data_IF_442926568432
#
_entry.id   IF_442926568432
#
_cell.length_a   1.000
_cell.length_b   1.000
_cell.length_c   1.000
_cell.angle_alpha   90.00
_cell.angle_beta   90.00
_cell.angle_gamma   90.00
#
_symmetry.space_group_name_H-M   'P 1'
#
loop_
_entity.id
_entity.type
_entity.pdbx_description
1 polymer ?
#
# COMPACT_ATOMS: atom_id res chain seq x y z
N UNK A 1 35.34 73.86 -24.99
CA UNK A 1 33.94 72.93 -24.90
C UNK A 1 34.24 71.74 -23.89
N UNK A 2 33.34 71.44 -23.21
CA UNK A 2 32.24 71.04 -21.94
C UNK A 2 31.04 71.01 -22.29
N UNK A 3 30.06 69.91 -22.26
CA UNK A 3 28.84 69.04 -22.69
C UNK A 3 27.59 69.97 -21.21
N UNK A 4 26.92 70.34 -21.99
CA UNK A 4 25.72 70.55 -21.02
C UNK A 4 24.44 69.39 -21.14
N UNK A 5 24.63 68.24 -20.27
CA UNK A 5 23.73 67.18 -20.21
C UNK A 5 22.81 66.91 -19.18
N UNK A 6 21.75 66.68 -19.25
CA UNK A 6 20.65 66.31 -18.00
C UNK A 6 19.70 67.33 -17.77
N UNK A 7 18.56 67.27 -18.44
CA UNK A 7 17.40 67.30 -17.88
C UNK A 7 16.09 66.96 -18.70
N UNK A 8 16.06 65.73 -19.44
CA UNK A 8 15.30 65.58 -20.11
C UNK A 8 14.86 63.91 -20.32
N UNK A 9 15.11 63.47 -18.72
CA UNK A 9 14.90 61.78 -18.63
C UNK A 9 13.70 61.73 -17.84
N UNK A 10 13.00 62.69 -17.20
CA UNK A 10 11.74 62.34 -16.30
C UNK A 10 10.80 61.99 -17.06
N UNK A 11 10.45 63.00 -17.92
CA UNK A 11 9.05 62.56 -19.04
C UNK A 11 9.09 61.13 -19.83
N UNK A 12 10.20 60.80 -20.19
CA UNK A 12 11.20 59.93 -21.24
C UNK A 12 10.81 58.27 -20.67
N UNK A 13 11.24 58.56 -19.16
CA UNK A 13 10.94 57.81 -17.98
C UNK A 13 9.25 57.29 -17.97
N UNK A 14 8.33 58.13 -17.91
CA UNK A 14 6.96 58.34 -17.58
C UNK A 14 6.24 57.61 -19.01
N UNK A 15 6.64 58.25 -20.04
CA UNK A 15 6.31 57.24 -21.16
C UNK A 15 6.98 55.70 -21.55
N UNK A 16 8.12 55.58 -21.06
CA UNK A 16 8.29 54.13 -21.40
C UNK A 16 7.86 53.50 -20.19
N UNK A 17 7.50 53.51 -19.34
CA UNK A 17 6.73 53.27 -17.96
C UNK A 17 5.45 52.75 -18.18
N UNK A 18 4.68 53.84 -18.54
CA UNK A 18 3.32 53.44 -19.27
C UNK A 18 3.10 53.32 -20.65
N UNK A 19 4.12 52.81 -21.74
CA UNK A 19 4.21 51.96 -22.82
C UNK A 19 4.60 50.20 -22.21
N UNK A 20 5.20 50.05 -21.13
CA UNK A 20 5.72 49.23 -20.18
C UNK A 20 4.49 48.12 -19.95
N UNK A 21 3.45 49.36 -19.18
CA UNK A 21 1.98 49.09 -18.27
C UNK A 21 1.11 48.21 -19.73
N UNK A 22 1.25 49.52 -20.37
CA UNK A 22 0.03 48.91 -21.35
C UNK A 22 0.33 47.85 -22.57
N UNK A 23 1.69 47.87 -22.54
CA UNK A 23 2.55 46.04 -22.64
C UNK A 23 1.71 45.17 -22.13
N UNK A 24 2.04 45.21 -21.09
CA UNK A 24 1.64 44.02 -19.57
C UNK A 24 -0.13 43.93 -19.58
N UNK A 25 -1.05 45.52 -20.01
CA UNK A 25 -1.97 44.62 -20.03
C UNK A 25 -2.45 43.73 -21.34
N UNK A 26 -1.91 44.43 -22.39
CA UNK A 26 -2.19 43.59 -23.73
C UNK A 26 -1.86 42.40 -23.17
N UNK A 27 -0.68 42.17 -23.09
CA UNK A 27 -0.73 40.44 -22.82
C UNK A 27 -1.11 39.98 -21.79
N UNK A 28 -1.28 40.33 -20.66
CA UNK A 28 -2.31 39.85 -20.13
C UNK A 28 -3.84 39.33 -20.64
N UNK A 29 -4.15 40.36 -21.32
CA UNK A 29 -5.74 40.31 -21.78
C UNK A 29 -5.70 39.28 -23.29
N UNK A 30 -4.53 39.35 -23.79
CA UNK A 30 -4.36 38.15 -25.14
C UNK A 30 -4.09 37.31 -23.97
N UNK A 31 -3.35 36.59 -23.02
CA UNK A 31 -3.05 35.48 -22.16
C UNK A 31 -4.89 35.29 -21.78
N UNK A 32 -5.62 35.93 -21.25
CA UNK A 32 -6.90 35.54 -20.82
C UNK A 32 -7.85 35.17 -21.96
N UNK A 33 -7.72 35.96 -23.33
CA UNK A 33 -8.90 35.61 -24.28
C UNK A 33 -8.29 34.73 -25.10
N UNK A 34 -7.23 34.33 -25.69
CA UNK A 34 -6.79 33.67 -26.48
C UNK A 34 -6.56 32.23 -25.96
N UNK A 35 -5.95 31.80 -24.66
CA UNK A 35 -5.48 30.62 -24.03
C UNK A 35 -6.51 30.09 -22.67
N UNK A 36 -7.67 29.56 -23.83
CA UNK A 36 -8.66 28.78 -22.98
C UNK A 36 -8.60 27.75 -23.39
N UNK A 37 -9.04 26.51 -22.28
CA UNK A 37 -9.09 25.01 -22.41
C UNK A 37 -10.18 24.83 -23.25
N UNK A 38 -9.97 23.99 -24.54
CA UNK A 38 -11.00 23.68 -25.30
C UNK A 38 -11.01 21.97 -25.14
N UNK A 39 -10.11 21.66 -24.68
CA UNK A 39 -10.40 20.02 -24.55
C UNK A 39 -8.80 19.71 -23.46
N UNK A 40 -9.32 18.57 -23.01
CA UNK A 40 -8.51 18.20 -21.85
C UNK A 40 -8.93 16.41 -22.22
N UNK A 41 -7.24 16.10 -22.17
CA UNK A 41 -7.22 14.75 -22.19
C UNK A 41 -6.17 14.20 -21.18
N UNK A 42 -6.67 12.74 -20.98
CA UNK A 42 -5.32 11.99 -20.36
C UNK A 42 -5.18 11.03 -20.96
N UNK A 43 -3.79 10.98 -20.51
CA UNK A 43 -2.98 9.72 -21.41
C UNK A 43 -1.94 8.74 -20.68
N UNK A 44 -2.41 7.58 -20.49
CA UNK A 44 -1.12 6.72 -19.82
C UNK A 44 -1.92 6.21 -18.90
N UNK A 45 -3.27 5.78 -18.72
CA UNK A 45 -4.27 5.52 -17.92
C UNK A 45 -4.85 3.79 -18.28
N UNK A 46 -4.43 3.10 -17.28
CA UNK A 46 -4.56 1.64 -17.33
C UNK A 46 -6.03 1.08 -16.69
N UNK A 47 -5.97 1.70 -14.81
CA UNK A 47 -6.61 1.31 -14.00
C UNK A 47 -7.90 2.40 -13.82
N UNK A 48 -7.49 4.05 -13.84
CA UNK A 48 -8.43 4.52 -14.23
C UNK A 48 -9.39 5.34 -15.73
N UNK A 49 -10.47 5.65 -15.66
CA UNK A 49 -11.09 6.30 -16.87
C UNK A 49 -10.65 8.09 -16.58
N UNK A 50 -10.05 8.42 -17.51
CA UNK A 50 -9.50 9.58 -18.09
C UNK A 50 -10.49 10.45 -17.97
N UNK A 51 -12.25 10.38 -17.92
CA UNK A 51 -13.16 11.17 -17.35
C UNK A 51 -13.39 11.45 -16.52
N UNK A 52 -13.08 10.40 -14.90
CA UNK A 52 -12.91 10.45 -13.48
C UNK A 52 -11.73 11.27 -13.08
N UNK A 53 -10.42 10.98 -13.53
CA UNK A 53 -9.46 11.66 -13.50
C UNK A 53 -8.97 13.61 -13.72
N UNK A 54 -9.99 14.01 -14.93
CA UNK A 54 -10.25 14.90 -15.29
C UNK A 54 -11.28 16.02 -14.30
N UNK A 55 -12.09 15.04 -13.95
CA UNK A 55 -12.74 15.45 -12.93
C UNK A 55 -12.26 15.86 -11.07
N UNK A 56 -11.39 15.11 -10.74
CA UNK A 56 -10.84 15.32 -9.57
C UNK A 56 -9.41 16.36 -9.84
N UNK A 57 -9.32 16.71 -10.77
CA UNK A 57 -8.23 18.03 -10.62
C UNK A 57 -8.84 19.32 -10.67
N UNK A 58 -10.98 19.32 -10.80
CA UNK A 58 -11.28 20.30 -10.81
C UNK A 58 -11.08 21.40 -12.44
N UNK A 59 -10.39 21.12 -12.85
CA UNK A 59 -10.14 22.01 -14.37
C UNK A 59 -11.23 21.84 -14.98
N UNK A 60 -12.08 23.36 -15.20
CA UNK A 60 -12.83 23.09 -16.31
C UNK A 60 -12.89 23.92 -17.82
N UNK A 61 -13.28 23.47 -19.03
CA UNK A 61 -13.37 24.07 -19.93
C UNK A 61 -13.67 25.41 -19.77
N UNK A 62 -13.15 26.22 -20.88
CA UNK A 62 -13.09 27.46 -20.73
C UNK A 62 -12.17 28.29 -19.81
N UNK A 63 -11.66 27.52 -18.79
CA UNK A 63 -10.24 27.83 -17.62
C UNK A 63 -9.20 28.42 -18.68
N UNK A 64 -8.33 29.02 -17.82
CA UNK A 64 -6.81 29.86 -18.71
C UNK A 64 -6.03 28.76 -18.30
N UNK A 65 -5.41 28.60 -19.34
CA UNK A 65 -4.32 27.38 -19.83
C UNK A 65 -3.17 27.77 -18.43
N UNK A 66 -2.82 28.88 -18.66
CA UNK A 66 -1.81 29.38 -17.98
C UNK A 66 -2.07 29.25 -16.20
N UNK A 67 -3.37 29.25 -15.89
CA UNK A 67 -3.74 29.74 -14.47
C UNK A 67 -3.83 28.37 -13.62
N UNK A 68 -3.85 27.39 -14.11
CA UNK A 68 -3.90 25.94 -13.88
C UNK A 68 -2.51 25.42 -13.30
N UNK A 69 -2.48 24.99 -12.12
CA UNK A 69 -1.45 24.68 -11.01
C UNK A 69 -1.37 23.34 -11.42
N UNK A 70 0.17 23.36 -12.08
CA UNK A 70 0.47 21.93 -11.98
C UNK A 70 1.03 20.89 -10.94
N UNK A 71 1.42 21.45 -10.12
CA UNK A 71 1.41 21.12 -8.43
C UNK A 71 0.50 20.81 -7.90
N UNK A 72 -0.63 21.64 -7.96
CA UNK A 72 -1.79 21.49 -7.16
C UNK A 72 -2.74 20.06 -7.72
N UNK A 73 -2.59 19.92 -9.35
CA UNK A 73 -3.14 19.08 -9.79
C UNK A 73 -2.53 17.88 -9.57
N UNK A 74 -1.02 17.86 -10.01
CA UNK A 74 -0.28 16.24 -9.55
C UNK A 74 -0.51 15.88 -8.17
N UNK A 75 -0.66 16.50 -7.09
CA UNK A 75 -1.06 16.28 -6.06
C UNK A 75 -2.49 15.60 -5.83
N UNK A 76 -3.28 16.37 -6.12
CA UNK A 76 -4.66 15.68 -5.64
C UNK A 76 -4.86 14.02 -6.51
N UNK A 77 -4.33 14.46 -7.82
CA UNK A 77 -4.22 13.22 -8.23
C UNK A 77 -3.56 12.16 -7.47
N UNK A 78 -2.44 12.23 -7.33
CA UNK A 78 -1.52 11.44 -6.42
C UNK A 78 -2.17 11.09 -5.11
N UNK A 79 -3.17 12.08 -4.60
CA UNK A 79 -3.34 11.60 -3.14
C UNK A 79 -4.67 10.90 -3.26
N UNK A 80 -5.49 10.88 -4.57
CA UNK A 80 -6.75 10.37 -4.47
C UNK A 80 -6.33 8.75 -5.25
N UNK A 81 -5.12 8.53 -6.48
CA UNK A 81 -4.90 7.47 -6.77
C UNK A 81 -4.34 6.83 -6.50
N UNK A 82 -4.13 5.67 -6.05
CA UNK A 82 -2.96 4.70 -5.71
C UNK A 82 -2.14 4.48 -6.99
N UNK A 83 -2.91 3.89 -7.90
CA UNK A 83 -1.86 3.90 -8.91
C UNK A 83 -1.20 5.10 -9.97
N UNK A 84 -1.55 6.07 -9.30
CA UNK A 84 -1.32 7.29 -10.69
C UNK A 84 0.11 7.58 -9.35
N UNK A 85 0.94 7.18 -10.08
CA UNK A 85 2.83 7.99 -9.59
C UNK A 85 2.92 9.33 -10.18
N UNK A 86 2.90 9.50 -11.37
CA UNK A 86 3.23 11.21 -11.26
C UNK A 86 2.49 11.33 -12.56
N UNK A 87 2.17 12.94 -12.93
CA UNK A 87 1.53 13.47 -13.52
C UNK A 87 2.23 14.70 -14.23
N UNK A 88 2.20 14.87 -15.42
CA UNK A 88 2.71 15.93 -16.04
C UNK A 88 1.32 16.83 -17.05
N UNK A 89 1.75 17.94 -16.68
CA UNK A 89 1.27 18.70 -17.42
C UNK A 89 1.40 19.04 -19.10
N UNK A 90 0.80 19.03 -19.53
CA UNK A 90 1.54 19.38 -21.29
C UNK A 90 0.64 20.33 -21.72
N UNK A 91 0.70 21.35 -22.04
CA UNK A 91 0.10 22.85 -22.16
C UNK A 91 0.40 23.00 -24.19
N UNK A 92 -0.83 22.02 -24.74
CA UNK A 92 -0.62 22.23 -25.91
C UNK A 92 -1.58 23.46 -26.33
N UNK A 93 -0.64 24.24 -26.91
CA UNK A 93 -1.29 25.71 -27.30
C UNK A 93 -2.02 25.65 -28.81
N UNK A 94 -2.79 26.37 -29.04
CA UNK A 94 -3.16 27.47 -28.12
C UNK A 94 -4.40 27.26 -26.89
N UNK A 95 -5.27 25.79 -26.82
CA UNK A 95 -6.34 25.45 -26.48
C UNK A 95 -6.23 24.49 -25.69
N UNK A 96 -5.36 23.85 -25.91
CA UNK A 96 -5.28 21.42 -25.67
C UNK A 96 -4.53 22.09 -23.65
N UNK A 97 -4.89 20.73 -23.01
CA UNK A 97 -4.65 20.71 -22.21
C UNK A 97 -4.31 18.83 -22.07
N UNK A 98 -3.27 18.50 -22.10
CA UNK A 98 -3.25 16.95 -22.30
C UNK A 98 -2.26 16.56 -20.70
N UNK A 99 -2.85 15.61 -19.84
CA UNK A 99 -2.29 14.88 -19.14
C UNK A 99 -1.84 13.89 -19.06
N UNK A 100 -0.21 13.57 -19.03
CA UNK A 100 0.28 12.56 -19.13
C UNK A 100 0.58 12.10 -17.48
N UNK A 101 -0.08 10.76 -17.62
CA UNK A 101 0.24 9.98 -16.22
C UNK A 101 1.05 8.99 -16.60
N UNK A 102 1.83 8.49 -15.57
CA UNK A 102 2.85 7.74 -15.15
C UNK A 102 1.93 6.41 -14.36
N UNK A 103 1.47 5.61 -14.38
CA UNK A 103 1.38 4.19 -13.24
C UNK A 103 2.27 3.68 -12.70
N UNK A 104 2.21 3.51 -11.65
CA UNK A 104 2.78 2.82 -10.71
C UNK A 104 2.65 1.40 -10.94
N UNK A 105 4.02 0.50 -10.70
CA UNK A 105 4.13 -0.55 -11.36
C UNK A 105 3.77 -1.38 -9.56
N UNK A 106 3.01 -2.31 -9.58
CA UNK A 106 3.59 -3.31 -8.24
C UNK A 106 4.23 -3.82 -8.60
N UNK A 107 5.55 -3.81 -7.48
CA UNK A 107 6.67 -4.70 -7.22
C UNK A 107 6.66 -5.85 -6.07
N UNK A 108 6.03 -5.79 -4.71
CA UNK A 108 6.13 -6.44 -3.91
C UNK A 108 4.75 -6.10 -3.19
N UNK A 109 4.32 -7.36 -2.59
CA UNK A 109 3.21 -7.73 -1.66
C UNK A 109 3.68 -7.80 -0.30
N UNK A 110 3.54 -7.23 0.66
CA UNK A 110 4.32 -7.36 2.16
C UNK A 110 2.67 -7.79 2.88
N UNK A 111 3.34 -9.18 3.78
CA UNK A 111 1.98 -9.69 4.35
C UNK A 111 2.70 -9.01 5.99
N UNK A 112 1.58 -8.55 6.84
CA UNK A 112 2.04 -7.95 7.76
C UNK A 112 1.56 -9.04 8.88
N UNK A 113 1.24 -9.19 10.28
CA UNK A 113 1.47 -10.67 11.04
C UNK A 113 0.19 -10.56 11.84
N UNK A 114 -0.98 -9.09 11.16
CA UNK A 114 -1.53 -9.12 11.68
C UNK A 114 -2.89 -9.87 10.45
N UNK A 115 -2.76 -10.45 9.55
CA UNK A 115 -3.39 -10.79 8.26
C UNK A 115 -3.30 -9.91 7.26
N UNK A 116 -3.25 -8.77 7.18
CA UNK A 116 -3.61 -7.72 6.10
C UNK A 116 -1.88 -8.07 5.51
N UNK A 117 -2.40 -7.56 4.32
CA UNK A 117 -1.20 -6.97 3.08
C UNK A 117 -1.40 -5.70 2.88
N UNK A 118 0.10 -5.59 2.00
CA UNK A 118 0.54 -4.01 1.60
C UNK A 118 1.17 -4.13 0.54
N UNK A 119 0.83 -3.68 -0.85
CA UNK A 119 1.02 -3.82 -1.89
C UNK A 119 2.02 -2.44 -2.30
N UNK A 120 3.33 -2.65 -2.74
CA UNK A 120 3.77 -1.42 -2.77
C UNK A 120 4.66 -1.72 -4.30
N UNK A 121 4.36 -0.15 -4.98
CA UNK A 121 5.62 0.01 -5.89
C UNK A 121 7.09 -0.27 -5.93
N UNK A 122 7.41 0.14 -7.21
CA UNK A 122 9.05 0.06 -7.19
C UNK A 122 9.90 1.10 -6.44
N UNK A 123 9.29 2.21 -6.06
CA UNK A 123 9.15 3.19 -5.79
C UNK A 123 8.66 3.53 -4.19
N UNK A 124 8.19 2.46 -4.05
CA UNK A 124 8.09 2.47 -2.29
C UNK A 124 6.34 2.91 -1.83
N UNK A 125 5.86 3.31 -3.01
CA UNK A 125 4.94 4.24 -2.89
C UNK A 125 3.61 2.71 -2.69
N UNK A 126 2.57 3.02 -1.76
CA UNK A 126 1.21 1.87 -1.09
C UNK A 126 0.26 1.96 -2.03
N UNK A 127 0.18 1.35 -2.73
CA UNK A 127 -1.05 0.94 -3.85
C UNK A 127 -2.30 0.30 -3.51
N UNK A 128 -2.09 -0.60 -2.76
CA UNK A 128 -3.17 -1.24 -2.32
C UNK A 128 -3.16 -1.64 -0.68
N UNK A 129 -4.26 -2.10 -0.03
CA UNK A 129 -4.11 -2.13 1.61
C UNK A 129 -5.44 -3.22 1.49
N UNK A 130 -5.42 -4.29 2.00
CA UNK A 130 -6.21 -5.66 1.96
C UNK A 130 -5.72 -6.46 3.38
N UNK A 131 -6.95 -7.29 3.54
CA UNK A 131 -6.68 -8.66 4.35
C UNK A 131 -6.54 -9.58 3.74
N UNK A 132 -6.45 -10.90 4.30
CA UNK A 132 -6.76 -11.99 3.52
C UNK A 132 -5.69 -12.57 2.34
N UNK A 133 -6.16 -13.34 1.18
CA UNK A 133 -5.58 -13.71 0.30
C UNK A 133 -4.42 -12.11 -0.95
N UNK A 134 -3.30 -11.96 -0.81
CA UNK A 134 -3.03 -11.13 -1.41
C UNK A 134 -3.00 -11.06 -3.21
N UNK A 135 -2.86 -10.23 -3.66
CA UNK A 135 -2.71 -10.52 -5.35
C UNK A 135 -1.91 -11.09 -5.91
N UNK A 136 -2.27 -12.73 -6.66
CA UNK A 136 -1.59 -13.21 -7.78
C UNK A 136 -0.82 -12.62 -8.60
N UNK A 137 0.15 -13.10 -8.88
CA UNK A 137 1.57 -12.62 -9.49
C UNK A 137 2.54 -11.21 -9.45
N UNK A 138 2.23 -11.16 -7.98
CA UNK A 138 2.81 -10.16 -7.58
C UNK A 138 4.05 -10.85 -6.68
N UNK A 139 5.15 -10.28 -6.55
CA UNK A 139 6.12 -11.22 -5.39
C UNK A 139 5.91 -11.16 -3.86
N UNK A 140 5.46 -12.05 -3.15
CA UNK A 140 5.34 -11.69 -1.85
C UNK A 140 6.60 -11.95 -1.50
N UNK A 141 6.40 -10.93 -0.16
CA UNK A 141 7.85 -10.65 0.72
C UNK A 141 7.05 -10.42 2.08
N UNK A 142 7.66 -11.83 2.61
CA UNK A 142 6.99 -11.77 4.54
C UNK A 142 8.25 -11.51 5.05
N UNK A 143 8.06 -11.26 6.71
CA UNK A 143 8.88 -11.17 7.95
C UNK A 143 9.50 -9.33 7.65
N UNK A 144 8.40 -8.50 6.82
CA UNK A 144 8.80 -7.12 6.88
C UNK A 144 7.64 -6.40 7.27
N UNK A 145 7.47 -5.86 8.83
CA UNK A 145 6.59 -5.30 8.88
C UNK A 145 6.83 -3.63 8.40
N UNK A 146 5.73 -3.46 7.65
CA UNK A 146 5.25 -1.37 7.22
C UNK A 146 4.47 -0.98 8.59
N UNK A 147 4.73 -0.42 8.89
CA UNK A 147 4.08 0.41 9.89
C UNK A 147 3.57 1.84 9.65
N UNK A 148 2.18 2.17 9.99
CA UNK A 148 1.41 3.11 9.76
C UNK A 148 1.46 3.49 7.63
N UNK A 149 1.59 2.54 7.19
CA UNK A 149 1.09 2.02 5.63
C UNK A 149 -0.41 3.09 5.16
N UNK A 150 0.06 3.70 4.28
CA UNK A 150 -1.18 4.93 3.78
C UNK A 150 -1.32 4.69 2.56
N UNK A 151 -2.52 4.38 1.78
CA UNK A 151 -2.67 4.97 0.65
C UNK A 151 -2.19 6.13 0.08
N UNK A 152 -1.55 5.57 -1.32
CA UNK A 152 -0.86 6.97 -1.84
C UNK A 152 0.40 7.84 -1.61
N UNK A 153 0.29 6.86 -0.24
CA UNK A 153 1.94 7.39 0.48
C UNK A 153 3.17 6.45 0.10
N UNK A 154 4.49 6.85 0.34
CA UNK A 154 5.46 5.84 0.38
C UNK A 154 5.53 5.21 1.98
N UNK A 155 5.85 3.79 1.25
CA UNK A 155 6.37 3.38 2.99
C UNK A 155 7.70 4.63 3.71
N UNK A 156 7.39 4.20 5.47
CA UNK A 156 8.11 4.25 6.12
C UNK A 156 9.09 4.03 6.06
N UNK A 157 10.55 4.41 5.53
CA UNK A 157 11.76 3.53 5.54
C UNK A 157 12.73 4.12 6.92
N UNK A 158 12.66 4.66 7.53
CA UNK A 158 12.84 5.13 8.73
C UNK A 158 13.09 4.16 9.72
N UNK A 159 14.24 4.06 10.49
CA UNK A 159 14.62 3.18 11.23
C UNK A 159 13.88 1.57 10.95
N UNK A 160 13.94 0.95 9.82
CA UNK A 160 13.25 0.00 9.36
C UNK A 160 14.28 -1.41 9.12
N UNK A 161 15.04 -2.34 10.54
CA UNK A 161 15.71 -2.84 10.02
C UNK A 161 15.39 -4.19 8.83
N UNK A 162 13.76 -4.64 9.34
CA UNK A 162 13.83 -5.74 8.03
C UNK A 162 13.87 -5.27 6.80
N UNK A 163 12.58 -3.82 6.58
CA UNK A 163 13.07 -3.06 5.05
C UNK A 163 14.73 -3.42 4.46
N UNK A 164 15.94 -3.13 5.61
CA UNK A 164 17.17 -2.55 5.46
C UNK A 164 17.74 -4.37 4.58
N UNK A 165 17.24 -5.15 5.32
CA UNK A 165 17.19 -6.45 5.21
C UNK A 165 17.23 -6.94 3.81
N UNK A 166 15.51 -6.09 3.75
CA UNK A 166 15.53 -6.87 1.91
C UNK A 166 15.68 -6.27 0.64
N UNK A 167 16.48 -4.73 1.21
CA UNK A 167 17.07 -4.21 0.44
C UNK A 167 18.71 -4.85 -0.29
N UNK A 168 18.80 -4.98 1.14
CA UNK A 168 20.22 -6.02 0.65
C UNK A 168 20.10 -6.96 -0.05
N UNK A 169 19.20 -7.76 0.44
CA UNK A 169 18.79 -9.11 -0.55
C UNK A 169 18.38 -8.99 -2.17
N UNK A 170 17.45 -7.88 -2.05
CA UNK A 170 16.89 -7.60 -4.06
C UNK A 170 18.20 -7.30 -4.14
N UNK A 171 18.96 -6.18 -3.88
CA UNK A 171 20.26 -6.00 -4.26
C UNK A 171 21.41 -6.93 -4.57
N UNK A 172 21.63 -8.03 -4.10
CA UNK A 172 22.47 -8.75 -3.79
C UNK A 172 21.85 -10.08 -5.19
N UNK A 173 20.49 -10.07 -5.37
CA UNK A 173 19.59 -10.90 -6.56
C UNK A 173 19.46 -9.88 -7.67
N UNK A 174 19.55 -8.83 -7.80
CA UNK A 174 19.52 -7.99 -8.91
C UNK A 174 21.06 -8.13 -9.45
N UNK A 175 22.10 -8.10 -8.61
CA UNK A 175 23.55 -8.40 -8.95
C UNK A 175 24.18 -9.75 -9.49
N UNK A 176 23.35 -10.83 -9.42
CA UNK A 176 23.55 -11.97 -9.97
C UNK A 176 22.69 -11.96 -11.11
N UNK A 177 21.64 -11.20 -11.48
CA UNK A 177 20.64 -11.62 -12.40
C UNK A 177 19.64 -12.89 -12.12
N UNK A 178 19.55 -12.89 -10.49
CA UNK A 178 18.87 -13.83 -10.71
C UNK A 178 17.09 -13.27 -10.70
N UNK A 179 16.47 -13.89 -11.99
CA UNK A 179 15.04 -13.13 -12.16
C UNK A 179 13.76 -14.38 -11.64
N UNK A 180 12.91 -14.36 -12.34
CA UNK A 180 11.74 -15.05 -11.20
C UNK A 180 11.47 -15.54 -9.85
N UNK A 181 12.06 -14.68 -9.12
CA UNK A 181 12.05 -14.64 -7.80
C UNK A 181 10.02 -14.24 -7.30
N UNK A 182 9.06 -15.27 -6.72
CA UNK A 182 7.97 -15.51 -6.79
C UNK A 182 7.58 -14.87 -5.15
N UNK A 183 8.73 -15.32 -4.08
CA UNK A 183 8.13 -15.07 -2.79
C UNK A 183 9.95 -14.96 -1.70
N UNK A 184 9.94 -14.17 -1.11
CA UNK A 184 10.98 -13.62 -0.45
C UNK A 184 10.33 -13.94 1.50
N UNK A 185 10.61 -14.78 2.28
CA UNK A 185 11.26 -14.40 3.59
C UNK A 185 11.94 -14.39 4.43
N UNK A 186 11.85 -13.68 5.27
CA UNK A 186 12.72 -12.53 6.35
C UNK A 186 12.38 -12.77 7.61
N UNK A 187 11.57 -13.85 7.96
CA UNK A 187 10.42 -13.47 9.11
C UNK A 187 11.50 -14.42 10.06
N UNK A 188 12.99 -15.10 9.66
CA UNK A 188 13.56 -16.04 10.43
C UNK A 188 15.16 -15.50 9.81
N UNK A 189 16.05 -14.65 10.53
CA UNK A 189 17.21 -13.56 9.61
C UNK A 189 18.44 -14.94 9.56
N UNK A 190 17.90 -15.86 10.37
CA UNK A 190 18.88 -17.18 10.54
C UNK A 190 18.46 -18.31 9.48
N UNK A 191 17.04 -18.56 8.89
CA UNK A 191 16.88 -18.84 8.24
C UNK A 191 15.95 -18.68 7.00
N UNK A 192 16.59 -17.41 6.33
CA UNK A 192 15.89 -16.77 5.14
C UNK A 192 15.15 -17.44 4.15
N UNK A 193 14.53 -17.89 3.10
CA UNK A 193 14.51 -18.35 2.16
C UNK A 193 13.86 -17.37 0.52
N UNK A 194 13.89 -18.09 -0.35
CA UNK A 194 13.25 -17.33 -1.62
C UNK A 194 12.84 -18.54 -2.15
N UNK A 195 11.40 -17.65 -3.21
CA UNK A 195 10.94 -18.83 -4.33
C UNK A 195 11.05 -18.73 -5.50
N UNK A 196 11.45 -19.21 -6.40
CA UNK A 196 11.92 -19.78 -7.32
C UNK A 196 11.19 -20.08 -8.43
N UNK A 197 9.83 -19.26 -9.76
CA UNK A 197 8.97 -19.67 -10.68
C UNK A 197 7.74 -20.61 -9.43
N UNK A 198 7.38 -20.37 -8.79
CA UNK A 198 6.29 -21.08 -7.61
C UNK A 198 6.77 -22.38 -7.41
N UNK A 199 7.80 -23.03 -7.89
CA UNK A 199 8.54 -24.12 -8.02
C UNK A 199 9.42 -24.68 -6.93
N UNK A 200 10.40 -23.63 -6.74
CA UNK A 200 11.90 -24.33 -5.63
C UNK A 200 11.90 -23.00 -4.76
N UNK A 201 11.56 -23.54 -3.94
CA UNK A 201 11.92 -22.89 -2.38
C UNK A 201 13.55 -22.80 -2.12
N UNK A 202 14.10 -21.92 -1.87
CA UNK A 202 15.82 -21.69 -1.98
C UNK A 202 16.34 -21.51 -0.69
N UNK A 203 16.67 -22.33 0.45
CA UNK A 203 17.15 -21.69 1.32
C UNK A 203 18.16 -21.34 1.71
N UNK A 204 18.49 -19.98 1.78
CA UNK A 204 19.77 -19.40 2.22
C UNK A 204 20.51 -19.01 3.35
N UNK A 205 19.49 -19.42 4.24
CA UNK A 205 19.99 -19.28 6.08
C UNK A 205 20.07 -17.75 6.17
N UNK A 206 21.27 -17.62 7.14
CA UNK A 206 21.45 -16.25 7.20
C UNK A 206 21.98 -15.13 5.94
N UNK A 207 22.30 -13.78 6.25
CA UNK A 207 22.44 -12.98 5.52
C UNK A 207 24.64 -12.90 4.93
N UNK A 208 25.06 -13.70 5.69
CA UNK A 208 26.82 -14.75 5.39
C UNK A 208 27.08 -14.55 3.68
N UNK A 209 27.51 -14.16 2.89
CA UNK A 209 28.19 -14.68 1.92
C UNK A 209 26.93 -14.80 0.84
N UNK A 210 25.79 -13.97 0.88
CA UNK A 210 24.41 -13.76 0.32
C UNK A 210 24.84 -13.78 -1.10
N UNK A 211 25.34 -12.98 -1.67
CA UNK A 211 25.56 -13.09 -3.46
C UNK A 211 26.32 -14.14 -3.70
N UNK A 212 26.94 -14.75 -3.60
CA UNK A 212 27.78 -16.03 -3.73
C UNK A 212 26.62 -17.45 -3.54
N UNK A 213 26.06 -17.18 -2.31
CA UNK A 213 24.58 -18.18 -2.60
C UNK A 213 23.71 -18.14 -3.59
N UNK A 214 23.37 -16.64 -3.96
CA UNK A 214 22.43 -16.60 -4.89
C UNK A 214 23.33 -16.90 -6.19
N UNK A 215 23.84 -17.04 -6.61
CA UNK A 215 24.81 -16.95 -7.78
C UNK A 215 25.29 -18.22 -7.61
N UNK A 216 25.46 -19.20 -6.84
CA UNK A 216 25.59 -20.44 -7.04
C UNK A 216 23.92 -21.20 -6.98
N UNK A 217 23.17 -20.64 -6.50
CA UNK A 217 22.24 -21.50 -6.05
C UNK A 217 21.40 -21.09 -7.91
N UNK A 218 21.47 -19.89 -8.19
CA UNK A 218 21.05 -19.47 -9.63
C UNK A 218 22.04 -20.60 -10.61
N UNK A 219 23.24 -20.90 -10.50
CA UNK A 219 24.23 -21.82 -11.45
C UNK A 219 23.56 -23.22 -11.31
N UNK A 220 23.48 -23.32 -10.12
CA UNK A 220 22.37 -24.93 -10.16
C UNK A 220 21.37 -25.29 -10.96
N UNK A 221 20.39 -24.25 -10.52
CA UNK A 221 18.94 -23.95 -11.48
C UNK A 221 18.97 -24.11 -12.68
N UNK A 222 20.01 -23.51 -13.55
CA UNK A 222 20.08 -23.03 -14.77
C UNK A 222 20.83 -24.19 -15.76
N UNK A 223 21.78 -24.60 -14.45
CA UNK A 223 22.73 -26.21 -15.08
C UNK A 223 22.26 -27.40 -14.72
N UNK A 224 21.54 -27.73 -13.46
CA UNK A 224 21.64 -28.95 -12.67
C UNK A 224 20.47 -29.56 -12.47
N UNK A 225 19.11 -28.33 -12.44
CA UNK A 225 18.06 -28.99 -12.21
C UNK A 225 17.10 -28.37 -13.53
N UNK A 226 15.79 -29.53 -13.92
CA UNK A 226 15.11 -28.73 -14.80
C UNK A 226 13.79 -28.64 -14.82
N UNK A 227 13.49 -27.95 -15.59
CA UNK A 227 12.43 -27.05 -15.77
C UNK A 227 11.05 -27.61 -15.04
N UNK A 228 10.92 -28.33 -14.75
CA UNK A 228 9.42 -29.67 -14.20
C UNK A 228 9.81 -29.86 -12.78
N UNK A 229 10.83 -29.45 -12.20
CA UNK A 229 11.46 -29.86 -10.85
C UNK A 229 11.05 -29.06 -9.84
N UNK A 230 10.33 -29.94 -9.14
CA UNK A 230 9.39 -29.26 -7.83
C UNK A 230 10.14 -29.69 -6.34
N UNK A 231 11.03 -28.65 -5.89
CA UNK A 231 11.39 -29.03 -4.76
C UNK A 231 11.68 -28.03 -3.02
N UNK A 232 12.80 -28.49 -2.95
CA UNK A 232 13.71 -27.55 -1.90
C UNK A 232 15.19 -27.78 -1.51
N UNK A 233 16.02 -26.47 -2.29
CA UNK A 233 17.23 -26.34 -2.36
C UNK A 233 17.62 -25.87 -1.21
N UNK A 234 18.70 -26.53 -0.60
CA UNK A 234 19.16 -26.34 0.49
C UNK A 234 20.34 -25.20 -0.11
N UNK A 235 20.84 -24.21 0.13
CA UNK A 235 22.06 -23.02 -0.27
C UNK A 235 22.09 -22.27 0.63
N UNK A 236 21.78 -23.39 1.90
CA UNK A 236 22.56 -22.11 3.52
C UNK A 236 24.11 -21.66 3.51
N UNK A 237 24.99 -23.14 2.87
CA UNK A 237 26.40 -22.97 2.64
C UNK A 237 26.70 -22.72 1.23
N UNK A 238 28.02 -22.09 0.83
CA UNK A 238 28.32 -21.38 -0.24
C UNK A 238 28.86 -22.67 -0.91
N UNK A 239 28.82 -22.72 -2.39
CA UNK A 239 29.45 -24.43 -2.90
C UNK A 239 29.11 -25.53 -2.59
N UNK A 240 28.27 -25.68 -1.44
CA UNK A 240 27.21 -26.90 -1.58
C UNK A 240 26.01 -26.82 -1.72
N UNK A 241 25.13 -27.72 -2.32
CA UNK A 241 24.00 -27.62 -2.52
C UNK A 241 23.17 -28.74 -2.33
N UNK A 242 22.05 -28.38 -1.78
CA UNK A 242 21.44 -30.18 -1.77
C UNK A 242 19.88 -29.87 -2.33
N UNK A 243 19.02 -30.82 -2.89
CA UNK A 243 18.12 -30.31 -3.85
C UNK A 243 17.41 -31.77 -3.50
N UNK A 244 16.46 -31.55 -2.89
CA UNK A 244 15.39 -32.82 -2.36
C UNK A 244 13.69 -32.24 -3.10
N UNK A 245 12.98 -33.70 -3.68
CA UNK A 245 11.90 -33.06 -4.23
C UNK A 245 11.17 -33.06 -2.76
N UNK A 246 10.20 -32.12 -2.75
CA UNK A 246 9.36 -31.73 -1.68
C UNK A 246 8.14 -30.76 -2.36
N UNK A 247 6.79 -31.53 -1.57
CA UNK A 247 5.82 -29.84 -1.74
C UNK A 247 5.69 -28.64 -1.09
N UNK A 248 6.09 -27.45 -2.14
CA UNK A 248 6.26 -25.90 -1.63
C UNK A 248 5.25 -26.03 -0.45
N UNK A 249 4.60 -26.56 0.17
CA UNK A 249 3.91 -26.13 1.29
C UNK A 249 4.05 -24.48 1.87
N UNK A 250 3.15 -23.76 1.39
CA UNK A 250 2.39 -22.14 1.74
C UNK A 250 2.47 -22.81 3.28
N UNK A 251 3.45 -21.93 3.96
CA UNK A 251 2.50 -21.59 5.43
C UNK A 251 1.64 -20.72 5.71
N UNK A 252 0.38 -21.89 5.86
CA UNK A 252 -0.92 -21.44 5.58
C UNK A 252 -1.33 -20.30 6.27
N UNK A 253 -1.68 -19.53 5.74
CA UNK A 253 -2.66 -18.54 6.53
C UNK A 253 -3.77 -18.75 7.29
N UNK A 254 -3.11 -19.10 8.59
CA UNK A 254 -4.37 -20.05 9.65
C UNK A 254 -5.35 -18.60 9.80
N UNK A 255 -6.19 -18.35 9.04
CA UNK A 255 -7.39 -18.01 9.16
C UNK A 255 -7.94 -19.34 10.02
N UNK A 256 -7.86 -18.91 10.94
CA UNK A 256 -8.68 -19.52 12.13
C UNK A 256 -10.12 -19.56 11.58
N UNK A 257 -10.83 -20.46 11.57
CA UNK A 257 -12.21 -20.70 10.65
C UNK A 257 -12.63 -21.29 12.04
N UNK A 258 -13.11 -19.82 12.92
CA UNK A 258 -14.29 -20.53 13.69
C UNK A 258 -15.38 -20.45 13.27
N UNK A 259 -15.42 -22.16 13.61
CA UNK A 259 -16.70 -22.76 12.83
C UNK A 259 -17.60 -22.20 13.82
N UNK A 260 -18.48 -21.54 13.17
CA UNK A 260 -19.40 -20.80 13.67
C UNK A 260 -20.68 -22.59 13.26
N UNK A 261 -21.18 -22.89 14.59
CA UNK A 261 -21.85 -24.03 14.70
C UNK A 261 -23.25 -23.36 13.54
N UNK A 262 -23.91 -24.07 12.68
CA UNK A 262 -24.75 -24.04 11.67
C UNK A 262 -26.18 -23.67 13.12
N UNK A 263 -26.60 -22.35 13.29
CA UNK A 263 -28.19 -22.06 13.55
C UNK A 263 -28.80 -23.14 12.79
N UNK A 264 -29.62 -24.27 13.05
CA UNK A 264 -30.49 -24.50 12.93
C UNK A 264 -31.97 -23.52 12.39
N UNK A 265 -32.47 -23.46 11.47
CA UNK A 265 -33.13 -22.24 11.09
C UNK A 265 -34.73 -22.69 11.26
N UNK A 266 -35.08 -21.97 12.41
CA UNK A 266 -36.40 -21.97 13.05
C UNK A 266 -37.23 -20.91 11.54
N UNK A 267 -38.02 -21.73 10.92
CA UNK A 267 -39.06 -20.80 9.84
C UNK A 267 -40.36 -19.98 11.21
N UNK A 268 -40.47 -18.78 10.52
CA UNK A 268 -41.75 -18.53 11.26
C UNK A 268 -42.86 -18.44 10.11
N UNK A 269 -44.22 -19.03 10.52
CA UNK A 269 -45.72 -18.90 10.47
C UNK A 269 -45.99 -20.27 11.20
N UNK A 270 -47.05 -20.26 12.12
CA UNK A 270 -47.76 -19.25 12.35
C UNK A 270 -49.55 -19.87 12.55
N UNK A 271 -49.99 -20.13 13.74
CA UNK A 271 -51.42 -20.16 13.44
C UNK A 271 -51.95 -20.55 15.26
N UNK A 272 -53.53 -20.04 15.67
CA UNK A 272 -53.59 -19.70 16.78
C UNK A 272 -54.19 -21.24 17.58
N UNK A 273 -54.31 -20.93 19.01
CA UNK A 273 -55.29 -20.90 19.47
C UNK A 273 -55.23 -20.82 20.86
N UNK A 274 -56.30 -20.13 21.26
CA UNK A 274 -56.63 -19.57 23.00
C UNK A 274 -57.13 -21.22 23.81
N UNK A 275 -57.68 -20.61 25.13
CA UNK A 275 -58.03 -21.70 26.39
C UNK A 275 -57.29 -22.60 26.36
N UNK A 276 -57.22 -22.72 27.84
CA UNK A 276 -58.11 -22.49 29.19
C UNK A 276 -57.96 -23.80 30.28
N UNK A 277 -57.93 -22.74 31.72
CA UNK A 277 -58.18 -23.47 32.70
C UNK A 277 -57.63 -25.02 33.44
N UNK A 278 -57.16 -24.32 34.64
CA UNK A 278 -57.33 -25.40 36.07
C UNK A 278 -56.82 -26.89 35.54
N UNK A 279 -57.13 -27.50 36.69
CA UNK A 279 -56.57 -27.35 38.41
C UNK A 279 -55.68 -28.62 38.94
N UNK A 280 -55.64 -28.25 40.23
CA UNK A 280 -55.17 -29.21 41.62
C UNK A 280 -53.95 -30.76 41.21
N UNK A 281 -53.41 -31.48 42.50
CA UNK A 281 -53.28 -30.70 43.69
C UNK A 281 -52.46 -32.35 44.06
N UNK A 282 -51.99 -32.23 45.05
CA UNK A 282 -51.20 -32.95 46.31
C UNK A 282 -49.91 -33.79 46.21
N UNK A 283 -49.11 -33.23 46.95
CA UNK A 283 -49.58 -33.00 48.47
C UNK A 283 -48.20 -32.93 49.46
N UNK A 284 -48.43 -32.69 50.74
CA UNK A 284 -47.73 -33.20 52.10
C UNK A 284 -46.63 -32.66 52.31
N UNK A 285 -46.73 -31.35 53.13
CA UNK A 285 -46.37 -31.04 54.94
C UNK A 285 -45.13 -31.81 55.10
N UNK A 286 -44.12 -30.55 55.58
CA UNK A 286 -43.73 -29.89 57.09
C UNK A 286 -42.85 -30.36 58.04
N UNK A 287 -41.78 -29.86 58.14
CA UNK A 287 -41.62 -29.35 59.65
C UNK A 287 -40.53 -28.53 59.81
N UNK A 288 -40.39 -27.92 60.82
CA UNK A 288 -39.59 -27.01 61.44
C UNK A 288 -38.44 -26.10 61.34
N UNK A 289 -38.47 -24.96 60.95
CA UNK A 289 -37.94 -24.27 62.21
C UNK A 289 -37.20 -23.43 62.62
N UNK A 290 -37.10 -21.96 62.32
CA UNK A 290 -36.96 -21.01 63.51
C UNK A 290 -35.15 -20.48 63.05
N UNK A 291 -34.74 -18.95 62.58
CA UNK A 291 -34.61 -18.30 63.28
C UNK A 291 -33.18 -18.13 63.56
N UNK A 292 -32.12 -17.22 63.20
CA UNK A 292 -32.05 -15.65 63.20
C UNK A 292 -30.93 -15.55 64.47
N UNK A 293 -30.02 -14.55 64.48
CA UNK A 293 -29.88 -13.65 63.50
C UNK A 293 -28.38 -13.15 64.86
N UNK A 294 -27.52 -12.08 63.65
CA UNK A 294 -26.82 -11.13 64.18
C UNK A 294 -25.14 -11.58 64.84
N UNK A 295 -24.52 -10.38 64.95
CA UNK A 295 -23.95 -9.69 64.15
C UNK A 295 -22.36 -9.63 64.58
N UNK A 296 -21.84 -8.68 63.77
CA UNK A 296 -20.32 -7.91 64.49
C UNK A 296 -19.25 -8.01 65.22
N UNK A 297 -17.73 -7.86 64.75
CA UNK A 297 -17.53 -6.72 64.64
C UNK A 297 -16.04 -7.12 64.40
N UNK A 298 -15.31 -6.04 64.25
CA UNK A 298 -13.75 -5.77 63.62
C UNK A 298 -12.70 -6.28 64.65
N UNK A 299 -11.71 -6.42 63.98
CA UNK A 299 -10.10 -6.16 64.76
C UNK A 299 -8.73 -6.61 63.84
N UNK A 300 -8.28 -5.44 63.28
CA UNK A 300 -6.69 -5.09 63.01
C UNK A 300 -6.19 -4.97 64.37
N UNK A 301 -5.17 -4.82 64.28
CA UNK A 301 -3.75 -4.71 63.85
C UNK A 301 -2.01 -5.20 64.56
N UNK A 302 -1.30 -5.32 63.64
CA UNK A 302 -0.11 -4.35 63.61
C UNK A 302 1.19 -4.94 63.01
N UNK A 303 2.31 -4.02 62.48
CA UNK A 303 3.61 -4.47 62.19
C UNK A 303 4.32 -5.43 62.71
N UNK A 304 5.25 -5.45 61.51
CA UNK A 304 6.94 -5.17 62.21
C UNK A 304 7.29 -5.82 60.44
N UNK A 305 8.77 -4.64 61.07
CA UNK A 305 10.23 -4.23 60.61
C UNK A 305 10.45 -4.49 58.68
#
# INVERSE_FOLDING_TARGET
MRKKRRRRGRNLLYYIMFTMIAVAVGLILSLTVFFKIETIEAEGLTHYTPEEVIQTTGIQLEDNLFRVDDRKVSQALTDTYPYIESVQLRRNLPSKLTLKITEAQPLGTFLQEDGSYVVVSDKGRVLELGSGTPPSGILVVNGVTIKDAQLCKNIPEENNESLGMLRYLVEAINATGFENITKIDLSDRLNMYIVYEDRVKIELGSENQLPDKLDFAKYALDNNVRADFEGIMDATMVKKISILPAEIHEPGYHGELVETDPEEGEETDGEETADGEESEQTGAEADGGETASSEEEASQPEENS
#
